data_IF_782287264126
#
_entry.id   IF_782287264126
#
_cell.length_a   1.000
_cell.length_b   1.000
_cell.length_c   1.000
_cell.angle_alpha   90.00
_cell.angle_beta   90.00
_cell.angle_gamma   90.00
#
_symmetry.space_group_name_H-M   'P 1'
#
loop_
_entity.id
_entity.type
_entity.pdbx_description
1 polymer ?
#
# COMPACT_ATOMS: atom_id res chain seq x y z
N UNK A 1 11.79 -20.94 5.88
CA UNK A 1 11.25 -19.50 5.77
C UNK A 1 11.71 -18.06 5.16
N UNK A 2 11.18 -17.89 4.30
CA UNK A 2 12.24 -16.99 2.99
C UNK A 2 12.80 -15.61 3.81
N UNK A 3 13.58 -15.03 3.88
CA UNK A 3 13.41 -13.07 3.72
C UNK A 3 13.15 -12.39 2.92
N UNK A 4 12.43 -11.39 3.99
CA UNK A 4 11.63 -10.37 3.34
C UNK A 4 12.55 -9.29 3.46
N UNK A 5 12.36 -8.42 2.34
CA UNK A 5 13.33 -7.19 1.81
C UNK A 5 11.97 -6.25 2.33
N UNK A 6 12.36 -5.58 2.84
CA UNK A 6 11.19 -4.19 3.36
C UNK A 6 12.15 -3.01 2.40
N UNK A 7 11.36 -1.99 1.86
CA UNK A 7 11.75 -0.69 1.12
C UNK A 7 10.89 -0.19 1.86
N UNK A 8 11.01 0.62 3.08
CA UNK A 8 10.41 1.43 3.67
C UNK A 8 10.39 2.34 3.82
N UNK A 9 10.07 3.66 4.99
CA UNK A 9 10.51 4.70 5.06
C UNK A 9 9.26 5.74 4.44
N UNK A 10 8.47 5.38 3.97
CA UNK A 10 7.68 5.86 3.34
C UNK A 10 6.16 6.20 3.65
N UNK A 11 5.13 6.74 5.36
CA UNK A 11 6.46 7.28 5.78
C UNK A 11 6.65 5.74 7.11
N UNK A 12 7.51 6.48 7.98
CA UNK A 12 8.01 5.28 9.36
C UNK A 12 6.92 4.66 9.88
N UNK A 13 5.35 5.48 9.97
CA UNK A 13 4.58 4.89 10.65
C UNK A 13 3.96 3.90 10.05
N UNK A 14 3.89 3.86 9.03
CA UNK A 14 3.36 2.99 8.42
C UNK A 14 4.22 1.94 7.93
N UNK A 15 5.62 2.09 7.72
CA UNK A 15 6.32 1.07 7.79
C UNK A 15 6.69 0.22 9.15
N UNK A 16 6.32 1.02 10.08
CA UNK A 16 5.66 0.54 11.59
C UNK A 16 4.96 -0.65 11.65
N UNK A 17 3.94 -0.49 11.09
CA UNK A 17 2.54 -1.49 10.64
C UNK A 17 2.79 -2.83 10.05
N UNK A 18 3.40 -2.45 8.91
CA UNK A 18 4.06 -3.23 8.11
C UNK A 18 4.85 -4.41 9.28
N UNK A 19 6.09 -4.01 10.07
CA UNK A 19 6.56 -4.88 10.61
C UNK A 19 5.95 -5.51 12.00
N UNK A 20 4.87 -4.89 12.40
CA UNK A 20 3.86 -5.21 13.10
C UNK A 20 3.16 -6.67 12.75
N UNK A 21 2.47 -5.88 11.14
CA UNK A 21 1.33 -6.87 10.80
C UNK A 21 2.28 -8.32 10.48
N UNK A 22 3.37 -8.15 9.95
CA UNK A 22 4.29 -9.33 9.28
C UNK A 22 4.48 -10.42 10.31
N UNK A 23 5.10 -10.24 11.24
CA UNK A 23 5.56 -10.53 12.62
C UNK A 23 4.32 -11.05 13.36
N UNK A 24 2.66 -10.40 13.23
CA UNK A 24 1.79 -11.22 13.67
C UNK A 24 1.12 -12.07 13.40
N UNK A 25 1.33 -12.07 11.58
CA UNK A 25 1.11 -12.88 10.34
C UNK A 25 1.82 -14.12 10.75
N UNK A 26 3.31 -14.12 10.51
CA UNK A 26 3.72 -14.92 10.80
C UNK A 26 3.77 -15.49 12.35
N UNK A 27 3.29 -14.91 13.15
CA UNK A 27 2.65 -15.71 14.84
C UNK A 27 1.68 -16.23 14.91
N UNK A 28 0.79 -16.07 13.86
CA UNK A 28 -0.53 -16.50 13.57
C UNK A 28 -0.25 -17.95 13.11
N UNK A 29 0.18 -17.91 11.97
CA UNK A 29 0.78 -19.46 11.20
C UNK A 29 1.42 -20.04 11.57
N UNK A 30 2.22 -20.08 12.77
CA UNK A 30 3.46 -21.16 13.05
C UNK A 30 3.39 -21.46 14.52
N UNK A 31 2.49 -20.42 15.02
CA UNK A 31 2.99 -20.26 16.53
C UNK A 31 3.96 -20.13 17.39
N UNK A 32 4.05 -20.40 18.38
CA UNK A 32 5.30 -20.32 19.71
C UNK A 32 5.96 -18.27 19.40
N UNK A 33 7.35 -18.54 19.54
CA UNK A 33 8.02 -16.96 19.27
C UNK A 33 8.04 -17.08 17.47
N UNK A 34 7.76 -17.54 16.67
CA UNK A 34 7.68 -17.54 15.62
C UNK A 34 7.39 -15.95 15.19
N UNK A 35 8.80 -15.41 14.38
CA UNK A 35 8.33 -13.90 13.83
C UNK A 35 9.01 -13.75 11.90
N UNK A 36 8.41 -13.01 11.27
CA UNK A 36 9.21 -12.60 10.18
C UNK A 36 10.76 -12.63 10.30
N UNK A 37 11.59 -13.33 9.25
CA UNK A 37 13.13 -12.98 9.29
C UNK A 37 12.36 -11.75 8.04
N UNK A 38 12.90 -10.61 8.29
CA UNK A 38 13.05 -9.23 7.14
C UNK A 38 14.52 -8.57 7.69
N UNK A 39 14.46 -7.66 6.57
CA UNK A 39 15.62 -7.07 6.41
C UNK A 39 14.35 -5.44 6.15
N UNK A 40 15.16 -4.40 6.75
CA UNK A 40 14.55 -3.59 6.39
C UNK A 40 15.48 -1.97 5.77
N UNK A 41 15.22 -1.46 4.40
CA UNK A 41 16.03 -0.46 4.43
C UNK A 41 14.92 0.51 4.29
N UNK A 42 15.07 1.40 5.53
CA UNK A 42 14.21 2.80 5.73
C UNK A 42 14.86 4.21 4.89
N UNK A 43 13.73 4.37 4.10
CA UNK A 43 14.56 5.88 3.30
C UNK A 43 13.85 7.01 4.03
N UNK A 44 14.29 7.71 4.15
CA UNK A 44 14.38 9.38 4.25
C UNK A 44 13.10 9.98 3.00
N UNK A 45 11.83 9.94 4.12
CA UNK A 45 10.28 10.59 3.47
C UNK A 45 10.64 11.78 2.42
N UNK A 46 11.60 12.58 2.99
CA UNK A 46 11.43 14.05 2.70
C UNK A 46 11.77 13.64 1.42
N UNK A 47 13.20 13.47 1.09
CA UNK A 47 13.79 12.71 -0.38
C UNK A 47 12.83 12.84 -1.30
N UNK A 48 12.26 11.29 -1.07
CA UNK A 48 11.45 10.85 -1.88
C UNK A 48 10.25 11.99 -2.16
N UNK A 49 9.69 12.65 -1.57
CA UNK A 49 8.04 13.75 -1.35
C UNK A 49 8.94 14.12 -2.41
N UNK A 50 9.96 15.12 -2.49
CA UNK A 50 10.54 15.91 -3.46
C UNK A 50 10.46 15.86 -4.68
N UNK A 51 11.12 14.52 -4.60
CA UNK A 51 11.05 13.94 -6.21
C UNK A 51 9.60 13.60 -6.63
N UNK A 52 8.36 13.38 -5.82
CA UNK A 52 7.26 13.08 -6.17
C UNK A 52 6.80 14.40 -6.42
N UNK A 53 6.93 15.27 -5.82
CA UNK A 53 6.31 16.67 -5.78
C UNK A 53 6.81 17.72 -7.34
N UNK A 54 8.31 17.40 -7.59
CA UNK A 54 9.29 17.84 -8.53
C UNK A 54 8.76 17.27 -9.42
N UNK A 55 7.98 15.80 -9.76
CA UNK A 55 7.42 14.90 -10.99
C UNK A 55 8.88 14.20 -11.59
N UNK A 56 10.09 14.08 -10.59
CA UNK A 56 11.22 13.29 -10.78
C UNK A 56 11.73 12.13 -10.18
N UNK A 57 10.39 11.53 -11.13
CA UNK A 57 10.13 10.13 -11.07
C UNK A 57 11.31 8.51 -10.85
N UNK A 58 12.28 9.39 -12.22
CA UNK A 58 13.62 8.37 -12.47
C UNK A 58 14.29 8.35 -11.30
N UNK A 59 14.15 10.13 -10.71
CA UNK A 59 15.12 10.04 -9.71
C UNK A 59 15.28 8.83 -8.19
N UNK A 60 13.45 9.26 -8.16
CA UNK A 60 12.88 8.31 -6.90
C UNK A 60 12.92 7.22 -7.29
N UNK A 61 12.98 6.65 -8.27
CA UNK A 61 13.11 5.03 -9.08
C UNK A 61 14.69 4.86 -8.90
N UNK A 62 15.55 5.73 -8.83
CA UNK A 62 16.94 5.30 -8.09
C UNK A 62 17.44 5.01 -7.27
N UNK A 63 17.05 6.10 -6.65
CA UNK A 63 17.34 5.90 -5.32
C UNK A 63 16.39 4.43 -4.26
N UNK A 64 15.20 4.23 -4.58
CA UNK A 64 14.75 3.35 -4.15
C UNK A 64 15.20 1.49 -4.84
N UNK A 65 15.58 1.77 -6.26
CA UNK A 65 16.56 0.50 -6.61
C UNK A 65 18.22 0.70 -5.67
N UNK A 66 18.47 1.59 -5.31
CA UNK A 66 19.76 1.23 -4.30
C UNK A 66 19.21 0.80 -3.09
N UNK A 67 18.32 0.50 -2.95
CA UNK A 67 18.16 0.68 -1.36
C UNK A 67 17.26 -1.22 -1.52
N UNK A 68 16.93 -1.40 -3.14
CA UNK A 68 16.46 -2.41 -3.61
C UNK A 68 17.70 -3.17 -2.82
N UNK A 69 18.53 -3.24 -4.24
CA UNK A 69 19.71 -3.79 -4.27
C UNK A 69 20.54 -3.98 -3.04
N UNK A 70 20.73 -3.15 -1.67
CA UNK A 70 21.01 -3.25 -0.60
C UNK A 70 20.15 -4.53 -0.09
N UNK A 71 19.41 -4.69 -0.18
CA UNK A 71 18.58 -5.62 0.37
C UNK A 71 18.30 -7.14 -0.24
N UNK A 72 18.77 -7.04 -1.79
CA UNK A 72 19.45 -8.42 -2.20
C UNK A 72 20.48 -9.02 -1.85
N UNK A 73 21.50 -7.58 -1.66
CA UNK A 73 23.09 -8.15 -1.32
C UNK A 73 22.83 -8.52 0.07
N UNK A 74 22.18 -7.61 1.34
CA UNK A 74 21.91 -8.13 2.82
C UNK A 74 21.05 -10.20 2.49
N UNK A 75 20.95 -10.26 2.22
CA UNK A 75 20.39 -11.81 1.46
C UNK A 75 18.83 -11.71 1.56
N UNK A 76 18.24 -11.24 1.24
CA UNK A 76 16.68 -11.06 0.94
C UNK A 76 16.05 -11.68 -0.03
N UNK A 77 15.00 -12.78 -0.07
CA UNK A 77 14.70 -13.45 -1.08
C UNK A 77 13.41 -13.12 -2.26
N UNK A 78 12.84 -12.08 -1.33
CA UNK A 78 11.89 -11.03 -2.37
C UNK A 78 11.89 -9.75 -1.28
N UNK A 79 10.70 -8.62 -2.55
CA UNK A 79 11.25 -7.24 -1.88
C UNK A 79 9.56 -6.67 -1.84
N UNK A 80 9.24 -6.58 -0.71
CA UNK A 80 7.87 -5.35 -0.39
C UNK A 80 8.22 -4.00 -0.05
N UNK A 81 7.35 -3.33 -1.08
CA UNK A 81 7.77 -1.82 -1.15
C UNK A 81 6.39 -1.35 0.02
N UNK A 82 7.04 -0.61 0.67
CA UNK A 82 5.92 -0.40 1.28
C UNK A 82 4.87 0.54 1.47
N UNK A 83 4.71 1.13 0.43
CA UNK A 83 3.73 2.31 -0.05
C UNK A 83 3.04 2.42 -1.54
N UNK A 84 1.99 2.46 -1.66
CA UNK A 84 1.27 2.73 -2.55
C UNK A 84 1.74 2.98 -3.83
N UNK A 85 2.32 4.46 -3.61
CA UNK A 85 2.15 5.62 -4.76
C UNK A 85 4.13 5.00 -5.70
N UNK A 86 4.46 4.40 -4.84
CA UNK A 86 6.26 4.13 -5.83
C UNK A 86 6.23 2.78 -6.11
N UNK A 87 4.97 2.21 -6.11
CA UNK A 87 4.88 1.10 -7.21
C UNK A 87 4.47 1.76 -8.65
N UNK A 88 4.39 3.11 -9.23
CA UNK A 88 4.59 3.58 -10.09
C UNK A 88 5.51 3.15 -11.35
N UNK A 89 6.86 3.12 -10.24
CA UNK A 89 7.95 2.81 -10.56
C UNK A 89 8.84 1.42 -10.43
N UNK A 90 7.61 0.69 -9.70
CA UNK A 90 8.46 -0.41 -9.27
C UNK A 90 8.99 -1.46 -10.60
N UNK A 91 8.76 -1.34 -11.64
CA UNK A 91 9.76 -2.04 -12.83
C UNK A 91 11.25 -1.14 -12.61
N UNK A 92 11.35 0.00 -12.84
CA UNK A 92 12.65 0.63 -12.09
C UNK A 92 12.93 -0.17 -10.81
N UNK A 93 12.77 0.38 -10.30
CA UNK A 93 12.82 -0.38 -8.84
C UNK A 93 13.90 -1.46 -9.06
N UNK A 94 13.19 -2.70 -9.52
CA UNK A 94 13.57 -3.98 -9.66
C UNK A 94 14.39 -4.23 -10.81
N UNK A 95 14.87 -3.48 -11.98
CA UNK A 95 15.59 -3.74 -12.91
C UNK A 95 16.89 -4.40 -12.54
N UNK A 96 17.24 -5.17 -13.17
CA UNK A 96 18.49 -6.17 -12.89
C UNK A 96 18.78 -7.15 -11.35
N UNK A 97 17.85 -6.90 -10.61
CA UNK A 97 17.43 -7.76 -9.74
C UNK A 97 17.34 -9.37 -9.47
N UNK A 98 17.81 -10.15 -9.02
CA UNK A 98 17.37 -11.07 -9.15
C UNK A 98 16.12 -11.73 -8.63
N UNK A 99 15.97 -10.98 -7.50
CA UNK A 99 14.62 -11.20 -6.36
C UNK A 99 13.75 -10.58 -7.09
N UNK A 100 12.58 -11.38 -6.87
CA UNK A 100 11.11 -10.69 -7.11
C UNK A 100 10.09 -9.27 -6.06
N UNK A 101 9.46 -8.45 -6.82
CA UNK A 101 8.66 -7.46 -6.02
C UNK A 101 7.62 -8.34 -5.79
N UNK A 102 6.88 -8.77 -4.71
CA UNK A 102 5.40 -8.55 -3.87
C UNK A 102 4.52 -7.39 -4.57
N UNK A 103 3.32 -7.37 -5.33
CA UNK A 103 3.51 -6.13 -5.88
C UNK A 103 1.93 -5.77 -5.23
N UNK A 104 2.17 -4.60 -4.59
CA UNK A 104 0.69 -4.31 -3.40
C UNK A 104 -0.69 -4.21 -4.50
N UNK A 105 -0.82 -3.85 -5.06
CA UNK A 105 -1.96 -3.70 -6.06
C UNK A 105 -2.45 -5.70 -6.50
N UNK A 106 -1.84 -6.26 -6.20
CA UNK A 106 -1.82 -8.19 -7.17
C UNK A 106 -2.42 -8.86 -5.54
N UNK A 107 -1.58 -8.61 -4.85
CA UNK A 107 -2.31 -8.83 -3.55
C UNK A 107 -3.63 -8.55 -3.08
N UNK A 108 -3.70 -7.00 -3.39
CA UNK A 108 -5.44 -6.56 -3.27
C UNK A 108 -6.38 -7.05 -3.68
N UNK A 109 -5.73 -7.22 -5.64
CA UNK A 109 -6.72 -7.83 -6.35
C UNK A 109 -7.26 -8.95 -6.05
N UNK A 110 -6.15 -9.96 -5.61
CA UNK A 110 -6.64 -11.41 -5.31
C UNK A 110 -7.90 -11.55 -4.26
N UNK A 111 -7.38 -10.71 -3.16
CA UNK A 111 -8.44 -10.71 -1.90
C UNK A 111 -9.58 -9.97 -2.69
N UNK A 112 -9.61 -8.77 -2.98
CA UNK A 112 -10.96 -8.50 -3.61
C UNK A 112 -12.01 -10.04 -4.55
N UNK A 113 -11.04 -10.03 -5.30
CA UNK A 113 -12.03 -11.41 -6.02
C UNK A 113 -11.95 -12.37 -5.24
N UNK A 114 -11.46 -13.06 -4.36
CA UNK A 114 -11.79 -13.69 -3.17
C UNK A 114 -13.17 -13.66 -2.86
N UNK A 115 -13.28 -12.28 -2.71
CA UNK A 115 -14.67 -12.06 -1.72
C UNK A 115 -15.49 -12.03 -3.08
N UNK A 116 -15.22 -12.04 -4.12
CA UNK A 116 -16.31 -11.93 -5.17
C UNK A 116 -16.81 -11.00 -5.82
N UNK A 117 -16.14 -9.56 -5.68
CA UNK A 117 -16.81 -8.16 -5.65
C UNK A 117 -16.00 -7.85 -6.96
N UNK A 118 -17.09 -7.62 -7.60
CA UNK A 118 -16.78 -6.75 -8.99
C UNK A 118 -16.26 -5.11 -9.11
N UNK A 119 -16.75 -4.39 -8.48
CA UNK A 119 -16.48 -3.02 -8.46
C UNK A 119 -16.30 -2.63 -7.12
N UNK A 120 -15.47 -1.59 -7.15
CA UNK A 120 -14.33 -1.03 -6.08
C UNK A 120 -14.33 0.23 -6.43
N UNK A 121 -14.35 0.70 -5.31
CA UNK A 121 -13.82 2.54 -4.85
C UNK A 121 -12.21 2.45 -4.16
N UNK A 122 -11.47 3.32 -5.01
CA UNK A 122 -10.30 3.49 -4.73
C UNK A 122 -9.88 4.38 -3.76
N UNK A 123 -10.09 4.60 -2.50
CA UNK A 123 -8.91 6.24 -1.77
C UNK A 123 -7.36 6.26 -1.31
N UNK A 124 -6.81 6.73 -1.82
CA UNK A 124 -5.36 7.10 -2.10
C UNK A 124 -4.97 8.60 -2.41
N UNK A 125 -3.34 8.56 -2.52
CA UNK A 125 -2.84 9.80 -3.15
C UNK A 125 -3.54 9.88 -4.57
N UNK A 126 -3.25 11.57 -4.81
CA UNK A 126 -3.72 11.67 -6.18
C UNK A 126 -2.96 10.70 -7.44
N UNK A 127 -1.87 10.51 -7.12
CA UNK A 127 -0.84 9.46 -7.76
C UNK A 127 -1.43 8.38 -7.95
N UNK A 128 -2.18 7.67 -6.90
CA UNK A 128 -2.74 6.64 -6.94
C UNK A 128 -4.24 6.30 -7.70
N UNK A 129 -5.39 7.28 -7.16
CA UNK A 129 -6.10 7.84 -8.02
C UNK A 129 -6.30 7.97 -9.30
N UNK A 130 -5.55 9.11 -9.56
CA UNK A 130 -5.45 9.72 -10.88
C UNK A 130 -4.50 8.91 -12.32
N UNK A 131 -3.79 8.43 -11.52
CA UNK A 131 -2.59 7.90 -12.78
C UNK A 131 -3.13 5.99 -12.75
N UNK A 132 -2.73 6.06 -14.11
CA UNK A 132 -3.11 4.36 -14.64
C UNK A 132 -2.05 3.38 -13.67
N UNK A 133 -1.44 3.45 -12.68
CA UNK A 133 -0.55 2.43 -12.23
C UNK A 133 -0.94 1.57 -11.48
N UNK A 134 -1.87 1.89 -10.57
CA UNK A 134 -2.66 1.11 -10.08
C UNK A 134 -3.72 1.09 -10.52
N UNK A 135 -4.65 2.01 -10.82
CA UNK A 135 -6.04 1.51 -11.04
C UNK A 135 -6.21 0.80 -12.55
N UNK A 136 -5.00 0.76 -13.38
CA UNK A 136 -4.76 0.05 -14.59
C UNK A 136 -4.47 -1.61 -14.01
N UNK A 137 -3.78 -1.78 -13.15
CA UNK A 137 -3.33 -2.99 -12.54
C UNK A 137 -4.26 -3.66 -12.05
N UNK A 138 -5.45 -3.56 -11.53
CA UNK A 138 -6.24 -3.65 -10.91
C UNK A 138 -7.20 -4.34 -11.78
N UNK A 139 -7.82 -2.99 -13.26
CA UNK A 139 -8.30 -3.19 -14.30
C UNK A 139 -8.48 -4.47 -14.92
N UNK A 140 -6.84 -4.75 -15.28
CA UNK A 140 -6.41 -5.74 -16.16
C UNK A 140 -6.05 -7.45 -15.20
N UNK A 141 -6.84 -7.11 -14.11
CA UNK A 141 -6.99 -8.53 -13.19
C UNK A 141 -8.75 -8.55 -13.15
N UNK A 142 -9.64 -8.04 -14.00
CA UNK A 142 -11.29 -7.66 -14.02
C UNK A 142 -11.76 -7.01 -13.09
N UNK A 143 -11.05 -6.18 -12.27
CA UNK A 143 -12.26 -5.35 -11.26
C UNK A 143 -12.69 -3.93 -12.10
N UNK A 144 -13.32 -3.36 -11.65
CA UNK A 144 -13.95 -1.99 -12.20
C UNK A 144 -13.51 -1.00 -10.98
N UNK A 145 -12.96 -0.13 -11.05
CA UNK A 145 -12.15 0.82 -10.22
C UNK A 145 -13.21 1.93 -10.35
N UNK A 146 -13.24 2.97 -9.57
CA UNK A 146 -13.93 3.99 -9.44
C UNK A 146 -13.15 5.12 -8.72
N UNK A 147 -12.88 6.03 -8.88
CA UNK A 147 -12.36 7.27 -7.84
C UNK A 147 -13.27 8.06 -7.55
N UNK A 148 -13.17 8.48 -6.21
CA UNK A 148 -14.22 10.14 -5.83
C UNK A 148 -14.09 11.25 -7.43
N UNK A 149 -15.16 12.14 -6.77
CA UNK A 149 -14.96 13.56 -7.91
C UNK A 149 -13.59 13.95 -7.39
N UNK A 150 -13.23 14.74 -8.47
CA UNK A 150 -12.30 15.87 -8.14
C UNK A 150 -12.18 16.42 -6.40
N UNK A 151 -12.86 17.19 -6.57
CA UNK A 151 -13.23 18.05 -4.94
C UNK A 151 -12.71 16.70 -3.83
N UNK A 152 -13.44 16.06 -4.07
CA UNK A 152 -13.02 14.74 -3.09
C UNK A 152 -11.66 14.20 -3.02
N UNK A 153 -10.86 13.79 -3.95
CA UNK A 153 -9.58 13.79 -4.02
C UNK A 153 -9.11 14.22 -3.72
N UNK A 154 -9.00 15.61 -3.99
CA UNK A 154 -8.45 16.97 -3.14
C UNK A 154 -8.37 16.60 -2.01
N UNK A 155 -9.92 16.39 -1.41
CA UNK A 155 -9.53 16.67 0.27
C UNK A 155 -8.96 15.19 1.09
N UNK A 156 -9.52 14.02 0.05
CA UNK A 156 -8.57 12.44 0.42
C UNK A 156 -6.65 13.09 0.15
N UNK A 157 -6.60 13.67 -0.80
CA UNK A 157 -5.07 13.69 -0.48
C UNK A 157 -4.19 14.31 0.01
N UNK A 158 -5.20 15.86 0.71
CA UNK A 158 -4.47 16.49 1.72
C UNK A 158 -4.71 16.04 2.91
N UNK A 159 -5.53 15.19 3.47
CA UNK A 159 -5.94 14.25 4.66
C UNK A 159 -4.55 13.67 4.79
N UNK A 160 -4.13 12.70 3.65
CA UNK A 160 -2.90 12.05 3.99
C UNK A 160 -1.70 12.35 3.77
N UNK A 161 -1.25 13.61 3.02
CA UNK A 161 -0.47 14.54 3.12
C UNK A 161 -0.18 15.41 4.43
N UNK A 162 -1.30 16.15 4.72
CA UNK A 162 -1.04 16.79 6.30
C UNK A 162 -1.80 16.60 7.64
N UNK A 163 -1.93 15.74 7.84
CA UNK A 163 -2.42 14.53 8.30
C UNK A 163 -1.80 13.52 8.72
N UNK A 164 -2.14 12.54 8.04
CA UNK A 164 -1.86 11.21 8.42
C UNK A 164 -0.44 10.76 8.05
N UNK A 165 0.07 11.20 7.38
CA UNK A 165 1.88 11.41 6.92
C UNK A 165 2.47 11.84 8.31
N UNK A 166 1.83 12.53 9.35
CA UNK A 166 2.38 13.32 10.05
C UNK A 166 1.75 12.36 11.68
N UNK A 167 1.23 11.33 11.17
CA UNK A 167 0.43 10.87 12.81
C UNK A 167 -0.37 11.25 13.48
N UNK A 168 -1.52 12.17 12.48
CA UNK A 168 -2.32 12.76 13.17
C UNK A 168 -3.60 12.30 12.24
N UNK A 169 -4.67 12.09 13.33
CA UNK A 169 -5.52 11.07 13.11
C UNK A 169 -6.37 12.17 13.75
N UNK A 170 -7.59 12.69 12.94
CA UNK A 170 -8.81 13.59 13.42
C UNK A 170 -10.02 13.44 12.99
N UNK A 171 -11.14 13.12 13.92
CA UNK A 171 -12.13 12.86 13.53
C UNK A 171 -12.92 13.94 12.83
N UNK A 172 -12.90 14.87 12.34
CA UNK A 172 -13.46 15.77 11.86
C UNK A 172 -12.83 15.04 9.91
N UNK A 173 -12.13 14.78 9.87
CA UNK A 173 -11.53 14.08 8.51
C UNK A 173 -12.09 12.58 8.27
N UNK A 174 -12.30 11.96 9.46
CA UNK A 174 -12.77 10.83 9.43
C UNK A 174 -14.42 10.92 8.91
N UNK A 175 -14.91 12.10 9.32
CA UNK A 175 -16.36 12.03 9.18
C UNK A 175 -16.15 12.93 7.18
N UNK A 176 -15.60 13.25 6.76
CA UNK A 176 -15.30 13.55 5.35
C UNK A 176 -15.26 12.23 4.57
N UNK A 177 -13.99 11.28 5.32
CA UNK A 177 -13.53 10.14 4.62
C UNK A 177 -15.14 9.28 4.51
N UNK A 178 -15.89 9.23 5.66
CA UNK A 178 -17.61 8.26 5.67
C UNK A 178 -18.27 8.91 4.41
N UNK A 179 -18.30 10.04 4.84
CA UNK A 179 -19.35 11.19 3.21
C UNK A 179 -18.67 10.43 1.96
N UNK A 180 -17.47 10.73 1.81
CA UNK A 180 -17.00 10.42 0.53
C UNK A 180 -17.17 8.92 0.13
N UNK A 181 -16.98 8.04 0.80
CA UNK A 181 -16.93 6.18 0.99
C UNK A 181 -18.62 5.95 0.77
N UNK A 182 -19.67 6.59 1.22
CA UNK A 182 -20.93 6.59 1.28
C UNK A 182 -21.52 7.27 0.00
N UNK A 183 -20.90 8.12 -0.74
CA UNK A 183 -21.61 8.50 -1.82
C UNK A 183 -20.64 7.94 -3.19
N UNK A 184 -19.60 7.58 -3.17
CA UNK A 184 -19.06 6.14 -3.82
C UNK A 184 -19.88 4.64 -3.60
N UNK A 185 -20.46 4.12 -2.87
CA UNK A 185 -21.09 3.30 -2.17
C UNK A 185 -22.61 3.48 -2.83
N UNK A 186 -23.30 4.57 -3.32
CA UNK A 186 -24.40 5.36 -3.84
C UNK A 186 -24.38 4.99 -5.22
N UNK A 187 -22.94 4.92 -5.40
CA UNK A 187 -22.84 5.25 -7.31
C UNK A 187 -22.33 4.09 -7.57
N UNK A 188 -22.47 2.23 -6.43
CA UNK A 188 -22.63 1.36 -7.00
C UNK A 188 -21.19 0.64 -7.01
N UNK A 189 -20.43 0.76 -6.06
CA UNK A 189 -19.21 0.26 -5.68
C UNK A 189 -19.82 -0.62 -4.60
N UNK A 190 -18.98 -2.32 -4.55
CA UNK A 190 -18.97 -2.99 -3.72
C UNK A 190 -17.99 -3.57 -2.49
N UNK A 191 -16.88 -2.03 -2.50
CA UNK A 191 -15.95 -2.95 -1.58
C UNK A 191 -15.06 -0.99 -1.58
N UNK A 192 -14.35 -0.77 -1.03
CA UNK A 192 -13.52 0.26 -1.01
C UNK A 192 -11.87 -0.14 -1.05
N UNK A 193 -10.81 -0.18 -1.54
CA UNK A 193 -9.56 0.25 -0.95
C UNK A 193 -9.02 1.27 -0.78
N UNK A 194 -8.71 1.21 0.39
CA UNK A 194 -7.90 1.90 1.35
C UNK A 194 -6.19 1.85 0.53
N UNK A 195 -6.33 2.35 -0.54
CA UNK A 195 -5.10 2.82 -1.47
C UNK A 195 -3.78 3.61 -0.83
N UNK A 196 -3.78 3.73 0.34
CA UNK A 196 -2.51 4.73 1.21
C UNK A 196 -2.36 4.09 2.46
N UNK A 197 -1.55 3.44 2.69
CA UNK A 197 -0.88 2.99 4.03
C UNK A 197 -1.35 3.33 5.14
N UNK A 198 -1.65 4.90 4.83
CA UNK A 198 -2.02 5.73 6.62
C UNK A 198 -3.53 5.88 6.62
N UNK A 199 -4.19 5.31 5.30
CA UNK A 199 -6.36 6.04 5.70
C UNK A 199 -6.37 4.72 6.52
N UNK A 200 -5.82 3.52 6.67
CA UNK A 200 -6.09 2.36 8.04
C UNK A 200 -5.76 3.00 9.15
N UNK A 201 -5.19 4.22 9.45
CA UNK A 201 -5.13 4.54 10.72
C UNK A 201 -6.72 5.67 11.09
N UNK A 202 -7.35 6.12 10.18
CA UNK A 202 -8.31 7.03 9.92
C UNK A 202 -9.52 6.21 10.05
N UNK A 203 -9.14 5.05 9.01
CA UNK A 203 -10.92 4.57 8.25
C UNK A 203 -10.72 2.90 8.70
N UNK A 204 -12.02 2.40 9.45
CA UNK A 204 -12.23 1.17 10.33
C UNK A 204 -13.10 0.83 9.66
N UNK A 205 -13.10 -0.59 9.48
CA UNK A 205 -14.30 -1.63 8.86
C UNK A 205 -15.65 -0.73 9.25
N UNK A 206 -16.15 0.02 10.40
CA UNK A 206 -17.04 0.77 10.88
C UNK A 206 -17.22 1.92 10.35
N UNK A 207 -16.71 2.20 9.27
CA UNK A 207 -16.80 3.78 8.82
C UNK A 207 -17.01 3.30 7.38
N UNK A 208 -17.88 2.15 7.18
CA UNK A 208 -17.64 1.62 5.76
C UNK A 208 -19.00 1.10 5.73
N UNK A 209 -20.05 1.42 4.39
CA UNK A 209 -20.96 0.56 4.93
C UNK A 209 -21.27 -1.04 3.85
N UNK A 210 -19.72 -0.89 3.02
CA UNK A 210 -19.07 -2.22 2.45
C UNK A 210 -17.73 -2.59 2.71
N UNK A 211 -17.41 -3.55 2.82
CA UNK A 211 -16.20 -4.18 3.28
C UNK A 211 -15.32 -2.88 2.59
N UNK A 212 -13.91 -2.81 3.57
CA UNK A 212 -12.67 -2.23 3.43
C UNK A 212 -11.95 -3.14 3.21
N UNK A 213 -10.71 -2.57 2.40
CA UNK A 213 -9.68 -3.59 1.94
C UNK A 213 -8.06 -2.86 1.98
N UNK A 214 -7.87 -2.82 2.90
CA UNK A 214 -7.02 -2.36 3.64
C UNK A 214 -5.50 -2.83 2.94
N UNK A 215 -4.87 -2.20 2.41
CA UNK A 215 -3.78 -2.79 1.29
C UNK A 215 -2.22 -2.46 2.10
N UNK A 216 -1.76 -2.18 3.34
CA UNK A 216 -0.72 -2.58 3.79
C UNK A 216 -1.12 -3.55 4.88
N UNK A 217 -2.56 -3.85 5.54
CA UNK A 217 -2.54 -5.21 5.97
C UNK A 217 -2.68 -6.23 4.87
N UNK A 218 -3.25 -6.33 3.45
CA UNK A 218 -3.30 -6.90 2.99
C UNK A 218 -1.92 -7.65 2.05
N UNK A 219 -0.95 -6.88 2.28
CA UNK A 219 0.11 -6.87 1.57
C UNK A 219 1.16 -7.50 2.64
N UNK A 220 0.70 -7.20 3.41
CA UNK A 220 1.62 -7.59 4.78
C UNK A 220 1.08 -9.07 4.92
N UNK A 221 -0.09 -9.52 4.75
CA UNK A 221 -0.53 -10.84 4.90
C UNK A 221 -0.11 -11.89 3.55
N UNK A 222 -0.23 -11.12 2.20
CA UNK A 222 0.38 -11.73 1.05
C UNK A 222 1.99 -12.48 1.20
N UNK A 223 2.55 -11.26 1.65
CA UNK A 223 4.48 -11.24 2.13
C UNK A 223 4.34 -12.45 3.35
N UNK A 224 3.70 -12.37 4.33
CA UNK A 224 4.16 -13.73 5.01
C UNK A 224 3.72 -15.04 4.57
N UNK A 225 2.49 -15.34 3.59
CA UNK A 225 2.10 -16.23 2.76
C UNK A 225 3.26 -16.56 2.00
N UNK A 226 4.07 -15.83 1.28
CA UNK A 226 4.68 -15.61 0.09
C UNK A 226 6.56 -15.84 0.81
N UNK A 227 6.68 -15.85 2.12
CA UNK A 227 7.80 -16.28 2.76
C UNK A 227 7.79 -17.63 3.40
N UNK A 228 6.57 -18.32 3.66
CA UNK A 228 6.35 -19.45 4.25
C UNK A 228 5.71 -20.99 3.01
N UNK A 229 6.04 -20.18 1.85
CA UNK A 229 6.29 -20.96 0.52
C UNK A 229 7.55 -21.84 0.65
N UNK A 230 7.54 -22.83 0.31
CA UNK A 230 8.66 -23.87 0.16
C UNK A 230 9.78 -22.85 -1.99
#
# INVERSE_FOLDING_TARGET
>A
MKTIGLIGGMSWESTALYYRSLNLAIARRLGGFHSARLILFSVDFHEIELFQNRGEWDQAAAHLHDAAQSLERGGADFLVLCTNTMHKVADAITDGLNISLLHIADATANVIKRAGLKSVGLLGTRFTMDETFYRGRLEKMGLSVLVPPEEDRQIVNRVIYDELCLGNVRDDSRQQYRRIITDMVNSGVEGIILGCTEIGMLVSANDSPVPTFDTTQIHAEAAADYALRE
#
